data_IF_177371247958
#
_entry.id   IF_177371247958
#
_cell.length_a   1.000
_cell.length_b   1.000
_cell.length_c   1.000
_cell.angle_alpha   90.00
_cell.angle_beta   90.00
_cell.angle_gamma   90.00
#
_symmetry.space_group_name_H-M   'P 1'
#
loop_
_entity.id
_entity.type
_entity.pdbx_description
1 polymer ?
#
# COMPACT_ATOMS: atom_id res chain seq x y z
N UNK A 1 18.10 -29.20 14.08
CA UNK A 1 17.72 -28.16 13.67
C UNK A 1 16.56 -28.16 12.36
N UNK A 2 15.24 -28.01 12.54
CA UNK A 2 14.88 -28.09 11.58
C UNK A 2 14.29 -25.68 11.12
N UNK A 3 15.16 -25.60 9.75
CA UNK A 3 14.86 -24.20 9.18
C UNK A 3 13.84 -23.70 9.29
N UNK A 4 14.03 -22.37 8.98
CA UNK A 4 12.50 -21.61 9.17
C UNK A 4 12.49 -21.38 7.33
N UNK A 5 11.60 -22.28 6.72
CA UNK A 5 11.00 -21.84 5.31
C UNK A 5 9.98 -20.86 5.64
N UNK A 6 9.37 -21.04 6.65
CA UNK A 6 7.81 -19.87 6.83
C UNK A 6 7.78 -18.89 6.88
N UNK A 7 9.02 -18.14 7.16
CA UNK A 7 9.10 -16.74 7.24
C UNK A 7 9.35 -16.11 5.43
N UNK A 8 10.32 -17.40 4.66
CA UNK A 8 10.14 -16.55 3.87
C UNK A 8 8.56 -16.16 2.40
N UNK A 9 8.15 -17.23 2.75
CA UNK A 9 6.63 -16.70 1.77
C UNK A 9 6.15 -15.24 2.37
N UNK A 10 5.87 -15.21 4.00
CA UNK A 10 4.89 -14.09 5.29
C UNK A 10 6.01 -12.92 4.09
N UNK A 11 7.49 -12.71 3.97
CA UNK A 11 7.77 -11.68 3.34
C UNK A 11 7.62 -11.32 2.05
N UNK A 12 7.56 -12.48 1.04
CA UNK A 12 7.35 -12.23 -0.22
C UNK A 12 6.14 -11.85 -0.72
N UNK A 13 5.17 -11.99 -0.07
CA UNK A 13 3.54 -12.05 0.03
C UNK A 13 3.71 -10.22 0.16
N UNK A 14 3.98 -10.09 1.17
CA UNK A 14 4.19 -8.33 1.70
C UNK A 14 5.04 -7.71 0.50
N UNK A 15 5.86 -8.08 0.13
CA UNK A 15 7.03 -7.39 -0.62
C UNK A 15 6.09 -7.39 -2.46
N UNK A 16 5.36 -8.24 -2.81
CA UNK A 16 4.23 -8.65 -3.60
C UNK A 16 3.79 -7.44 -4.08
N UNK A 17 2.71 -7.19 -2.80
CA UNK A 17 1.42 -6.29 -2.49
C UNK A 17 2.15 -5.26 -2.85
N UNK A 18 3.59 -4.73 -2.23
CA UNK A 18 4.09 -3.28 -2.48
C UNK A 18 4.82 -3.25 -3.68
N UNK A 19 5.55 -3.73 -4.20
CA UNK A 19 5.67 -4.20 -6.20
C UNK A 19 4.71 -4.09 -6.81
N UNK A 20 3.35 -4.28 -6.35
CA UNK A 20 2.07 -3.79 -7.32
C UNK A 20 1.93 -2.25 -7.04
N UNK A 21 1.90 -1.63 -5.86
CA UNK A 21 1.67 -0.94 -5.34
C UNK A 21 2.32 0.34 -6.17
N UNK A 22 3.73 0.18 -6.04
CA UNK A 22 4.66 0.72 -7.19
C UNK A 22 4.49 0.99 -8.05
N UNK A 23 4.29 -0.43 -8.98
CA UNK A 23 4.22 -0.64 -10.61
C UNK A 23 2.81 0.53 -10.58
N UNK A 24 1.38 0.31 -9.70
CA UNK A 24 0.57 1.09 -10.00
C UNK A 24 0.41 2.74 -9.87
N UNK A 25 1.03 2.88 -8.69
CA UNK A 25 1.76 4.30 -8.57
C UNK A 25 2.17 5.10 -9.92
N UNK A 26 3.72 4.25 -10.28
CA UNK A 26 3.61 4.99 -11.35
C UNK A 26 3.45 4.82 -12.48
N UNK A 27 2.51 3.95 -12.92
CA UNK A 27 1.99 3.94 -14.24
C UNK A 27 0.11 5.05 -13.72
N UNK A 28 0.59 5.46 -12.73
CA UNK A 28 -0.55 6.67 -12.74
C UNK A 28 -0.14 7.99 -12.86
N UNK A 29 0.77 7.95 -12.24
CA UNK A 29 1.54 9.55 -12.29
C UNK A 29 1.60 9.58 -14.12
N UNK A 30 2.40 8.62 -14.64
CA UNK A 30 2.76 8.85 -16.34
C UNK A 30 1.45 8.77 -17.39
N UNK A 31 0.73 7.39 -16.86
CA UNK A 31 -0.73 7.44 -17.94
C UNK A 31 -1.72 8.98 -17.98
N UNK A 32 -1.86 9.00 -16.55
CA UNK A 32 -2.25 10.70 -15.81
C UNK A 32 -2.32 11.83 -16.54
N UNK A 33 -0.60 11.77 -16.75
CA UNK A 33 -0.10 12.83 -17.79
C UNK A 33 -0.74 13.07 -18.85
N UNK A 34 -0.41 11.90 -19.69
CA UNK A 34 -0.20 11.00 -21.30
C UNK A 34 -2.35 11.21 -21.59
N UNK A 35 -2.91 10.91 -20.69
CA UNK A 35 -4.11 11.15 -20.99
C UNK A 35 -4.86 12.98 -20.77
N UNK A 36 -4.09 13.11 -19.64
CA UNK A 36 -4.33 14.84 -19.66
C UNK A 36 -4.21 15.77 -21.02
N UNK A 37 -2.83 14.95 -21.17
CA UNK A 37 -2.28 15.35 -22.70
C UNK A 37 -3.55 15.34 -23.66
N UNK A 38 -4.07 14.03 -23.84
CA UNK A 38 -4.84 13.56 -25.29
C UNK A 38 -6.42 14.47 -24.88
N UNK A 39 -7.07 14.53 -23.67
CA UNK A 39 -8.04 14.81 -23.23
C UNK A 39 -8.05 16.41 -23.28
N UNK A 40 -7.21 17.36 -23.32
CA UNK A 40 -6.60 18.74 -22.92
C UNK A 40 -6.34 19.11 -24.98
N UNK A 41 -6.15 17.99 -25.60
CA UNK A 41 -6.15 18.37 -27.18
C UNK A 41 -4.29 18.93 -26.95
N UNK A 42 -3.32 19.00 -26.47
CA UNK A 42 -2.25 19.32 -25.95
C UNK A 42 -1.16 18.38 -26.60
N UNK A 43 -0.52 18.32 -27.57
CA UNK A 43 0.65 17.23 -28.35
C UNK A 43 1.67 16.83 -27.15
N UNK A 44 1.37 15.42 -26.89
CA UNK A 44 2.89 15.16 -25.61
C UNK A 44 3.77 14.82 -26.31
N UNK A 45 4.82 15.79 -25.85
CA UNK A 45 6.07 15.93 -26.02
C UNK A 45 7.34 15.25 -25.56
N UNK A 46 8.64 15.21 -25.89
CA UNK A 46 9.50 15.31 -24.66
C UNK A 46 9.76 16.08 -23.70
N UNK A 47 9.30 17.24 -23.54
CA UNK A 47 9.15 17.88 -22.41
C UNK A 47 8.50 17.91 -21.27
N UNK A 48 6.85 16.75 -21.62
CA UNK A 48 6.05 16.79 -21.10
C UNK A 48 6.15 15.24 -20.49
N UNK A 49 7.47 14.24 -21.09
CA UNK A 49 8.02 13.25 -20.86
C UNK A 49 9.35 13.66 -19.53
N UNK A 50 9.77 14.30 -19.95
CA UNK A 50 11.17 14.68 -18.89
C UNK A 50 10.23 14.77 -17.90
N UNK A 51 9.23 15.85 -17.97
CA UNK A 51 8.53 16.32 -16.13
C UNK A 51 7.73 15.11 -15.76
N UNK A 52 6.99 13.96 -16.08
CA UNK A 52 6.48 12.63 -15.76
C UNK A 52 7.66 12.18 -15.16
N UNK A 53 8.90 11.89 -15.71
CA UNK A 53 9.90 10.88 -15.35
C UNK A 53 10.77 11.93 -14.30
N UNK A 54 10.69 12.84 -14.14
CA UNK A 54 11.08 13.81 -13.30
C UNK A 54 10.16 13.54 -11.64
N UNK A 55 8.83 13.82 -12.00
CA UNK A 55 8.34 13.60 -10.91
C UNK A 55 8.27 12.05 -9.96
N UNK A 56 8.36 11.20 -10.92
CA UNK A 56 8.46 9.83 -11.06
C UNK A 56 9.67 9.52 -9.85
N UNK A 57 10.56 9.63 -10.63
CA UNK A 57 12.03 10.02 -9.91
C UNK A 57 11.89 10.73 -8.40
N UNK A 58 11.66 11.30 -8.39
CA UNK A 58 11.39 12.41 -7.02
C UNK A 58 10.20 11.67 -5.53
N UNK A 59 9.12 11.03 -6.55
CA UNK A 59 8.27 10.53 -5.74
C UNK A 59 8.98 9.22 -5.40
N UNK A 60 9.20 8.37 -6.16
CA UNK A 60 9.97 7.14 -5.75
C UNK A 60 11.22 7.38 -4.99
N UNK A 61 11.96 8.21 -4.96
CA UNK A 61 12.98 8.45 -3.91
C UNK A 61 12.40 8.97 -2.72
N UNK A 62 11.06 9.75 -2.23
CA UNK A 62 10.45 10.41 -0.86
C UNK A 62 9.81 9.30 -0.97
N UNK A 63 9.29 8.19 -1.52
CA UNK A 63 8.45 6.58 -1.09
C UNK A 63 9.31 5.75 -0.44
N UNK A 64 10.88 5.77 -1.11
CA UNK A 64 11.78 4.86 -0.45
C UNK A 64 12.68 5.36 0.66
N UNK A 65 12.58 6.45 1.21
CA UNK A 65 12.70 7.41 2.14
C UNK A 65 11.96 7.16 3.70
N UNK A 66 10.54 7.23 3.22
CA UNK A 66 9.57 6.88 3.88
C UNK A 66 8.77 6.18 4.46
N UNK A 67 9.71 5.04 3.68
CA UNK A 67 9.65 3.52 3.96
C UNK A 67 7.74 3.24 3.42
N UNK A 68 7.65 3.91 2.17
CA UNK A 68 5.70 4.06 2.06
C UNK A 68 5.66 3.37 1.54
N UNK A 69 6.05 2.17 1.14
CA UNK A 69 5.96 1.06 0.42
C UNK A 69 5.68 -0.12 1.44
N UNK A 70 5.53 0.23 2.46
CA UNK A 70 5.79 -0.96 3.70
C UNK A 70 4.20 -1.89 3.34
N UNK A 71 4.24 -2.83 4.25
CA UNK A 71 2.82 -3.72 4.63
C UNK A 71 1.96 -2.81 5.66
N UNK A 72 0.78 -2.60 4.82
CA UNK A 72 -0.35 -1.51 5.56
C UNK A 72 -1.00 -2.59 6.20
N UNK A 73 -1.14 -3.57 6.57
CA UNK A 73 -1.98 -4.39 7.12
C UNK A 73 -2.01 -4.07 8.91
N UNK A 74 -3.18 -3.59 8.99
CA UNK A 74 -4.05 -3.52 10.09
C UNK A 74 -4.02 -1.70 10.82
N UNK A 75 -3.36 -0.63 9.62
CA UNK A 75 -3.32 0.61 9.75
C UNK A 75 -3.93 1.26 8.68
N UNK A 76 -4.92 2.19 9.59
CA UNK A 76 -5.95 3.15 9.12
C UNK A 76 -6.00 3.31 7.66
N UNK A 77 -6.85 3.47 6.55
CA UNK A 77 -6.45 3.10 5.78
C UNK A 77 -6.51 5.15 5.06
N UNK A 78 -7.10 5.63 5.89
CA UNK A 78 -6.61 7.33 6.05
C UNK A 78 -5.39 7.33 6.26
N UNK A 79 -4.44 6.65 7.13
CA UNK A 79 -3.07 7.26 7.77
C UNK A 79 -2.15 6.77 5.83
N UNK A 80 -2.96 5.78 4.87
CA UNK A 80 -2.07 5.22 3.62
C UNK A 80 -2.45 6.35 3.41
N UNK A 81 -3.64 6.75 2.98
CA UNK A 81 -3.81 7.93 1.81
C UNK A 81 -3.35 9.19 1.94
N UNK A 82 -3.35 9.96 3.48
CA UNK A 82 -2.36 11.16 3.76
C UNK A 82 -1.50 11.08 3.32
N UNK A 83 -0.63 9.84 3.52
CA UNK A 83 0.68 9.59 3.66
C UNK A 83 1.22 9.59 1.95
N UNK A 84 0.23 8.75 0.96
CA UNK A 84 0.58 9.24 -0.40
C UNK A 84 0.58 10.37 -0.88
N UNK A 85 -0.49 10.82 -0.98
CA UNK A 85 -1.52 12.20 -1.06
C UNK A 85 -0.04 13.57 -0.50
N UNK A 86 0.69 13.30 0.45
CA UNK A 86 1.64 14.10 0.89
C UNK A 86 2.84 14.11 0.29
N UNK A 87 3.25 12.92 0.27
CA UNK A 87 4.69 12.53 -0.71
C UNK A 87 4.09 12.79 -2.32
N UNK A 88 3.01 12.59 -2.70
CA UNK A 88 2.48 13.20 -4.42
C UNK A 88 2.46 14.96 -4.25
N UNK A 89 1.94 15.53 -3.39
CA UNK A 89 2.31 16.99 -3.58
C UNK A 89 3.26 17.55 -3.53
N UNK A 90 4.27 16.79 -2.34
CA UNK A 90 5.55 17.35 -2.31
C UNK A 90 6.63 17.41 -3.44
N UNK A 91 6.39 15.66 -3.93
CA UNK A 91 7.23 15.72 -5.54
C UNK A 91 6.53 16.08 -6.62
N UNK A 92 5.56 16.56 -6.36
CA UNK A 92 4.81 17.60 -7.77
C UNK A 92 5.20 19.19 -7.65
N UNK A 93 5.53 19.80 -6.52
CA UNK A 93 5.67 21.02 -5.91
C UNK A 93 7.42 21.14 -6.11
N UNK A 94 8.24 19.83 -5.76
CA UNK A 94 9.50 20.10 -5.99
C UNK A 94 9.81 19.83 -7.65
N UNK A 95 9.07 19.28 -8.38
CA UNK A 95 9.31 19.24 -9.49
C UNK A 95 8.68 20.51 -10.80
N UNK A 96 7.60 21.16 -10.12
CA UNK A 96 7.30 22.36 -10.36
C UNK A 96 8.68 23.30 -10.27
N UNK A 97 9.05 23.16 -9.07
CA UNK A 97 10.32 24.59 -8.60
C UNK A 97 11.68 24.39 -9.33
N UNK A 98 11.68 22.98 -9.81
CA UNK A 98 12.81 22.55 -10.64
C UNK A 98 12.65 23.29 -11.94
N UNK A 99 11.63 23.10 -12.53
CA UNK A 99 10.80 22.95 -13.62
C UNK A 99 10.99 24.44 -14.32
N UNK A 100 10.41 25.23 -13.07
CA UNK A 100 10.01 26.90 -13.17
C UNK A 100 11.69 27.86 -13.19
N UNK A 101 12.71 27.17 -12.80
CA UNK A 101 13.85 27.59 -13.15
C UNK A 101 14.33 27.59 -14.42
N UNK A 102 13.91 26.64 -15.37
CA UNK A 102 13.93 26.07 -16.51
C UNK A 102 13.26 26.53 -18.14
N UNK A 103 13.42 27.96 -18.31
CA UNK A 103 12.23 28.20 -19.52
C UNK A 103 11.66 27.68 -20.69
N UNK A 104 12.25 27.12 -21.26
CA UNK A 104 12.58 25.77 -21.71
C UNK A 104 11.33 25.10 -21.67
N UNK A 105 10.91 24.80 -20.89
CA UNK A 105 9.50 23.74 -19.86
C UNK A 105 8.24 24.51 -20.03
N UNK A 106 7.36 24.50 -21.00
CA UNK A 106 6.08 25.27 -21.52
C UNK A 106 4.96 24.76 -21.51
N UNK A 107 4.75 23.75 -20.69
CA UNK A 107 3.67 23.17 -20.19
C UNK A 107 2.44 23.77 -19.65
N UNK A 108 1.17 23.97 -20.10
CA UNK A 108 0.22 24.79 -20.01
C UNK A 108 -0.36 24.70 -18.54
N UNK A 109 -0.48 25.49 -17.85
CA UNK A 109 -0.41 25.69 -16.44
C UNK A 109 -2.08 25.00 -16.23
N UNK A 110 -3.18 24.34 -16.97
CA UNK A 110 -4.41 23.99 -16.78
C UNK A 110 -4.06 22.64 -16.44
N UNK A 111 -3.02 22.16 -17.64
CA UNK A 111 -2.92 20.68 -17.78
C UNK A 111 -1.97 20.39 -16.93
N UNK A 112 -1.69 20.61 -15.98
CA UNK A 112 -0.58 20.82 -14.55
C UNK A 112 -1.73 20.30 -13.67
N UNK A 113 -2.60 21.38 -13.41
CA UNK A 113 -3.94 20.89 -12.27
C UNK A 113 -4.90 19.77 -12.28
N UNK A 114 -5.21 19.97 -13.96
CA UNK A 114 -6.18 18.46 -14.20
C UNK A 114 -5.04 17.29 -13.91
N UNK A 115 -3.73 17.33 -14.48
CA UNK A 115 -2.82 16.22 -13.88
C UNK A 115 -2.94 15.72 -12.83
N UNK A 116 -2.47 16.80 -11.70
CA UNK A 116 -2.82 16.68 -10.17
C UNK A 116 -3.57 16.25 -9.92
N UNK A 117 -5.24 16.80 -10.39
CA UNK A 117 -6.22 16.08 -9.49
C UNK A 117 -6.19 14.59 -10.17
N UNK A 118 -6.28 14.41 -11.15
CA UNK A 118 -6.20 12.93 -11.78
C UNK A 118 -5.32 11.85 -11.21
N UNK A 119 -4.14 12.51 -10.96
CA UNK A 119 -3.62 11.34 -10.26
C UNK A 119 -3.58 11.40 -8.55
N UNK A 120 -4.44 12.33 -8.27
CA UNK A 120 -4.88 12.23 -6.78
C UNK A 120 -5.58 10.89 -6.50
N UNK A 121 -6.88 11.53 -7.71
CA UNK A 121 -8.10 10.72 -7.45
C UNK A 121 -7.81 9.10 -7.96
N UNK A 122 -6.55 9.22 -9.20
CA UNK A 122 -6.03 7.86 -9.06
C UNK A 122 -5.79 7.26 -8.42
N UNK A 123 -4.53 7.39 -7.51
CA UNK A 123 -4.10 7.38 -6.16
C UNK A 123 -5.13 6.68 -5.25
N UNK A 124 -6.36 7.44 -5.13
CA UNK A 124 -6.81 7.05 -3.76
C UNK A 124 -8.58 5.91 -4.41
N UNK A 125 -7.88 5.48 -5.69
CA UNK A 125 -8.85 4.67 -6.08
C UNK A 125 -8.65 3.30 -6.35
N UNK A 126 -7.09 3.17 -7.04
CA UNK A 126 -5.96 2.06 -6.72
C UNK A 126 -5.78 2.19 -5.65
N UNK A 127 -5.15 2.69 -4.63
CA UNK A 127 -5.26 1.97 -3.30
C UNK A 127 -6.24 1.93 -2.50
N UNK A 128 -7.06 2.06 -2.55
CA UNK A 128 -8.57 1.14 -1.91
C UNK A 128 -8.69 -0.04 -2.49
N UNK A 129 -8.47 0.01 -4.31
CA UNK A 129 -8.63 -1.25 -4.70
C UNK A 129 -7.91 -2.57 -4.47
N UNK A 130 -7.00 -2.21 -4.19
CA UNK A 130 -5.24 -2.69 -4.06
C UNK A 130 -5.96 -3.50 -2.45
N UNK A 131 -6.30 -2.42 -1.64
CA UNK A 131 -6.46 -2.78 -0.54
C UNK A 131 -7.51 -3.55 -0.23
N UNK A 132 -8.59 -3.65 -0.94
CA UNK A 132 -9.99 -4.27 -0.73
C UNK A 132 -9.60 -5.54 -1.10
N UNK A 133 -8.89 -5.39 -2.72
CA UNK A 133 -8.61 -7.35 -3.33
C UNK A 133 -7.88 -7.42 -2.52
N UNK A 134 -6.84 -7.41 -1.39
CA UNK A 134 -5.67 -7.80 -0.74
C UNK A 134 -6.75 -8.46 0.82
N UNK A 135 -7.55 -7.59 1.51
CA UNK A 135 -8.77 -8.09 2.32
C UNK A 135 -9.55 -9.13 1.64
N UNK A 136 -10.27 -9.37 0.54
CA UNK A 136 -10.44 -10.73 0.26
C UNK A 136 -9.93 -11.54 -0.25
N UNK A 137 -8.63 -11.63 -1.00
CA UNK A 137 -7.69 -12.69 -0.57
C UNK A 137 -7.64 -13.50 0.68
N UNK A 138 -7.46 -12.34 1.20
CA UNK A 138 -7.20 -12.61 3.21
C UNK A 138 -8.11 -13.65 3.50
N UNK A 139 -9.57 -13.23 3.48
CA UNK A 139 -10.94 -13.32 3.65
C UNK A 139 -11.25 -15.25 3.04
N UNK A 140 -10.72 -15.14 2.05
CA UNK A 140 -10.51 -16.59 1.60
C UNK A 140 -9.05 -17.94 1.59
N UNK A 141 -8.58 -17.13 2.85
CA UNK A 141 -7.36 -18.06 3.17
C UNK A 141 -5.98 -17.64 2.76
N UNK A 142 -5.77 -17.28 1.89
CA UNK A 142 -4.53 -16.75 1.08
C UNK A 142 -3.58 -15.34 2.08
N UNK A 143 -2.40 -16.01 2.47
CA UNK A 143 -1.54 -15.21 3.25
C UNK A 143 -2.04 -15.02 4.76
N UNK A 144 -2.82 -15.80 5.33
CA UNK A 144 -3.46 -16.26 6.37
C UNK A 144 -2.08 -16.18 7.42
N UNK A 145 -1.79 -15.73 8.62
CA UNK A 145 -1.33 -15.93 9.77
C UNK A 145 -1.55 -16.59 10.90
N UNK A 146 -1.60 -17.92 10.91
CA UNK A 146 -1.58 -18.36 12.59
C UNK A 146 -1.22 -17.84 13.49
N UNK A 147 -1.55 -17.68 14.78
CA UNK A 147 -1.65 -16.81 15.63
C UNK A 147 -1.73 -17.56 16.94
N UNK A 148 -1.07 -17.40 17.81
CA UNK A 148 -1.54 -18.84 19.32
C UNK A 148 -0.17 -17.61 20.47
N UNK A 149 -1.01 -17.35 21.55
CA UNK A 149 -0.14 -16.63 22.90
C UNK A 149 -0.02 -17.79 23.49
N UNK A 150 1.21 -17.19 24.00
CA UNK A 150 1.57 -17.79 25.29
C UNK A 150 1.47 -17.26 26.60
N UNK A 151 1.25 -17.79 27.24
CA UNK A 151 0.60 -17.47 29.18
C UNK A 151 -0.96 -16.87 28.61
N UNK A 152 -1.77 -17.12 29.84
CA UNK A 152 -3.24 -17.01 29.51
C UNK A 152 -3.10 -15.28 30.81
N UNK A 153 -2.33 -14.13 29.49
CA UNK A 153 -2.71 -12.70 30.00
C UNK A 153 -3.49 -12.40 29.75
N UNK A 154 -4.50 -11.66 30.18
CA UNK A 154 -5.42 -10.66 30.02
C UNK A 154 -6.04 -9.66 29.06
N UNK A 155 -4.30 -9.55 28.47
CA UNK A 155 -3.80 -8.51 27.54
C UNK A 155 -3.86 -9.24 25.78
N UNK A 156 -3.09 -10.67 25.79
CA UNK A 156 -2.76 -11.57 25.22
C UNK A 156 -4.44 -11.94 24.93
N UNK A 157 -5.33 -12.25 25.95
CA UNK A 157 -6.49 -12.62 25.26
C UNK A 157 -7.26 -11.56 24.64
N UNK A 158 -7.44 -10.24 25.29
CA UNK A 158 -8.10 -9.30 24.50
C UNK A 158 -7.55 -9.33 22.92
N UNK A 159 -6.41 -9.09 22.79
CA UNK A 159 -5.66 -9.54 21.28
C UNK A 159 -6.03 -10.46 20.42
N UNK A 160 -6.02 -11.82 20.85
CA UNK A 160 -6.77 -12.37 20.29
C UNK A 160 -8.46 -12.04 19.89
N UNK A 161 -9.20 -11.94 20.88
CA UNK A 161 -10.37 -11.61 20.51
C UNK A 161 -10.25 -10.26 19.05
N UNK A 162 -9.14 -9.67 19.16
CA UNK A 162 -9.24 -7.99 18.63
C UNK A 162 -9.33 -8.82 17.26
N UNK A 163 -8.25 -10.11 17.05
CA UNK A 163 -7.83 -10.66 15.47
C UNK A 163 -9.38 -11.56 15.14
N UNK A 164 -9.89 -12.08 15.99
CA UNK A 164 -11.65 -12.99 15.91
C UNK A 164 -12.26 -11.60 15.21
N UNK A 165 -12.62 -10.58 15.99
CA UNK A 165 -13.63 -9.51 15.64
C UNK A 165 -13.23 -8.96 14.14
N UNK A 166 -12.22 -9.11 13.73
CA UNK A 166 -11.06 -8.53 12.73
C UNK A 166 -10.63 -9.80 11.60
N UNK A 167 -11.58 -10.37 10.51
CA UNK A 167 -10.99 -11.94 10.40
C UNK A 167 -9.91 -11.09 8.99
N UNK A 168 -10.38 -9.90 8.52
CA UNK A 168 -9.66 -9.08 7.07
C UNK A 168 -8.22 -8.87 7.33
N UNK A 169 -8.16 -9.11 8.66
CA UNK A 169 -6.91 -8.95 9.12
C UNK A 169 -6.23 -9.67 8.83
N UNK A 170 -6.73 -11.07 8.25
CA UNK A 170 -6.01 -12.78 7.87
C UNK A 170 -5.15 -13.23 9.01
N UNK A 171 -5.70 -12.66 10.44
CA UNK A 171 -5.13 -14.28 11.34
C UNK A 171 -6.06 -14.95 11.66
N UNK A 172 -5.30 -16.46 11.81
CA UNK A 172 -6.03 -17.57 12.11
C UNK A 172 -5.70 -18.01 13.94
N UNK A 173 -6.60 -17.62 14.68
CA UNK A 173 -6.00 -17.83 15.95
C UNK A 173 -6.54 -19.15 16.37
N UNK A 174 -4.73 -19.92 16.69
CA UNK A 174 -4.71 -21.73 17.06
C UNK A 174 -5.18 -21.52 18.53
N UNK A 175 -5.33 -20.99 19.39
CA UNK A 175 -5.29 -20.90 20.63
C UNK A 175 -4.41 -20.44 21.67
N UNK A 176 -4.52 -20.71 23.24
CA UNK A 176 -3.75 -20.09 24.29
C UNK A 176 -2.54 -21.21 24.40
N UNK A 177 -1.45 -20.92 24.42
CA UNK A 177 0.07 -22.23 25.01
C UNK A 177 0.18 -21.97 26.58
N UNK A 178 -0.60 -22.40 27.60
CA UNK A 178 -0.23 -21.95 28.63
C UNK A 178 0.50 -23.41 29.86
N UNK A 179 1.88 -22.94 30.24
CA UNK A 179 2.46 -24.25 30.71
C UNK A 179 1.73 -24.55 32.16
N UNK A 180 0.80 -23.76 32.85
CA UNK A 180 0.17 -23.80 34.01
C UNK A 180 -0.82 -23.83 34.25
N UNK A 181 -1.75 -24.23 32.72
CA UNK A 181 -3.38 -24.58 32.46
C UNK A 181 -3.53 -25.01 31.30
N UNK A 182 -4.18 -26.12 31.59
CA UNK A 182 -4.83 -27.39 30.68
C UNK A 182 -6.22 -26.52 30.54
N UNK A 183 -6.13 -25.40 29.73
CA UNK A 183 -7.43 -25.00 29.59
C UNK A 183 -8.03 -25.57 27.49
N UNK A 184 -8.65 -26.45 27.48
CA UNK A 184 -9.08 -27.06 26.80
C UNK A 184 -10.34 -26.06 25.71
N UNK A 185 -9.65 -25.17 25.35
CA UNK A 185 -10.80 -24.62 24.45
C UNK A 185 -11.77 -25.45 23.30
N UNK A 186 -13.00 -25.86 24.31
CA UNK A 186 -13.22 -27.10 23.65
C UNK A 186 -13.97 -27.17 22.03
N UNK A 187 -13.63 -27.60 21.62
CA UNK A 187 -13.75 -28.59 20.29
C UNK A 187 -14.09 -26.86 19.22
N UNK A 188 -12.85 -26.47 18.54
CA UNK A 188 -12.76 -26.55 17.22
C UNK A 188 -12.42 -27.66 16.22
N UNK A 189 -13.54 -28.46 15.95
CA UNK A 189 -13.18 -29.27 15.01
C UNK A 189 -13.00 -28.90 14.33
N UNK A 190 -11.59 -29.34 13.42
CA UNK A 190 -11.10 -29.68 12.47
C UNK A 190 -11.62 -30.95 11.54
N UNK A 191 -12.56 -30.82 10.68
CA UNK A 191 -13.24 -31.52 9.86
C UNK A 191 -12.20 -31.60 8.44
N UNK A 192 -11.36 -32.77 8.60
CA UNK A 192 -10.79 -32.97 7.20
C UNK A 192 -11.13 -32.57 5.62
#
# INVERSE_FOLDING_TARGET
MKTFTHRARANANASLISMVQRFSDISIVFLGLYLVCVFSGVDFGYKDLVIALSVIVIFQMIGGITDFYRSWRGVKISTELILILKNWSLSFLLTLGIVSLTPSFDIPFHVLIIWFVFVTVGFVFCRSGIRLCAGFLRKLGYNNRIVAVVGATPVGINLLKGFMEEPWLGFVVKGIYDDNAQIDLGKVRTSS
#
